data_IF_675328848391
#
_entry.id   IF_675328848391
#
_cell.length_a   1.000
_cell.length_b   1.000
_cell.length_c   1.000
_cell.angle_alpha   90.00
_cell.angle_beta   90.00
_cell.angle_gamma   90.00
#
_symmetry.space_group_name_H-M   'P 1'
#
loop_
_entity.id
_entity.type
_entity.pdbx_description
1 polymer ?
#
# COMPACT_ATOMS: atom_id res chain seq x y z
N UNK A 1 0.42 6.86 9.66
CA UNK A 1 0.63 8.45 9.23
C UNK A 1 -0.37 9.24 10.21
N UNK A 2 -0.08 9.52 11.55
CA UNK A 2 -0.86 10.43 12.12
C UNK A 2 -1.00 12.26 11.78
N UNK A 3 0.75 12.15 11.24
CA UNK A 3 1.37 13.72 11.05
C UNK A 3 0.68 14.18 9.50
N UNK A 4 0.43 12.91 8.97
CA UNK A 4 -0.14 13.66 7.31
C UNK A 4 -1.70 14.42 7.66
N UNK A 5 -2.65 14.36 8.62
CA UNK A 5 -3.49 15.47 9.09
C UNK A 5 -3.42 16.71 9.58
N UNK A 6 -3.70 17.64 9.73
CA UNK A 6 -3.77 18.86 9.75
C UNK A 6 -4.68 18.81 11.36
N UNK A 7 -5.36 17.63 11.92
CA UNK A 7 -5.93 17.76 12.64
C UNK A 7 -7.26 18.76 12.91
N UNK A 8 -8.17 19.31 11.55
CA UNK A 8 -8.99 20.20 11.57
C UNK A 8 -10.13 19.89 11.92
N UNK A 9 -10.61 18.43 12.76
CA UNK A 9 -11.52 18.41 13.44
C UNK A 9 -13.03 18.12 12.72
N UNK A 10 -12.97 18.00 10.98
CA UNK A 10 -14.02 18.06 9.67
C UNK A 10 -14.49 16.66 10.27
N UNK A 11 -13.34 15.63 10.02
CA UNK A 11 -14.19 14.11 10.15
C UNK A 11 -15.04 13.79 10.96
N UNK A 12 -14.49 14.64 12.05
CA UNK A 12 -15.62 13.85 13.57
C UNK A 12 -16.69 14.86 13.40
N UNK A 13 -16.64 15.83 12.81
CA UNK A 13 -18.06 16.58 12.43
C UNK A 13 -19.21 16.39 11.69
N UNK A 14 -18.82 15.77 10.32
CA UNK A 14 -19.32 14.69 9.31
C UNK A 14 -20.07 13.55 9.10
N UNK A 15 -19.11 12.90 10.47
CA UNK A 15 -19.13 11.88 10.51
C UNK A 15 -21.11 10.83 11.26
N UNK A 16 -21.54 10.03 10.45
CA UNK A 16 -23.11 9.70 10.65
C UNK A 16 -23.06 8.42 12.31
N UNK A 17 -21.99 8.17 12.38
CA UNK A 17 -21.23 7.18 13.64
C UNK A 17 -20.81 7.77 14.54
N UNK A 18 -20.32 8.76 14.60
CA UNK A 18 -19.68 9.81 15.69
C UNK A 18 -18.49 8.85 15.70
N UNK A 19 -17.54 8.82 14.98
CA UNK A 19 -16.35 8.35 15.36
C UNK A 19 -15.33 9.28 15.54
N UNK A 20 -14.70 9.85 16.87
CA UNK A 20 -13.69 10.64 16.73
C UNK A 20 -12.13 10.51 16.21
N UNK A 21 -12.48 10.25 14.84
CA UNK A 21 -10.64 9.96 14.23
C UNK A 21 -9.83 11.03 14.83
N UNK A 22 -10.31 12.14 15.16
CA UNK A 22 -9.03 13.75 15.34
C UNK A 22 -8.59 12.60 16.97
N UNK A 23 -9.00 12.45 17.53
CA UNK A 23 -8.98 12.00 18.83
C UNK A 23 -7.80 10.78 18.87
N UNK A 24 -8.11 9.64 17.88
CA UNK A 24 -7.50 8.65 17.66
C UNK A 24 -6.26 9.07 17.14
N UNK A 25 -6.13 10.14 16.11
CA UNK A 25 -4.59 10.17 15.21
C UNK A 25 -3.49 11.16 16.35
N UNK A 26 -4.54 11.72 17.61
CA UNK A 26 -3.33 12.21 18.35
C UNK A 26 -3.05 11.36 19.20
N UNK A 27 -4.15 10.35 19.76
CA UNK A 27 -3.24 9.23 20.79
C UNK A 27 -1.89 8.82 20.07
N UNK A 28 -2.60 8.28 18.99
CA UNK A 28 -1.15 7.70 17.79
C UNK A 28 0.04 8.56 18.02
N UNK A 29 -0.10 10.05 17.80
CA UNK A 29 1.16 10.54 18.07
C UNK A 29 1.72 11.20 19.01
N UNK A 30 1.24 10.85 20.44
CA UNK A 30 1.56 10.61 21.76
C UNK A 30 2.39 9.50 22.02
N UNK A 31 1.82 8.03 21.02
CA UNK A 31 2.21 6.73 21.02
C UNK A 31 3.90 6.96 20.71
N UNK A 32 3.96 7.42 18.91
CA UNK A 32 4.53 6.80 18.71
C UNK A 32 6.34 7.81 19.11
N UNK A 33 6.10 9.00 19.84
CA UNK A 33 6.89 9.82 20.38
C UNK A 33 7.48 9.34 21.55
N UNK A 34 6.27 8.67 22.38
CA UNK A 34 6.88 7.80 23.61
C UNK A 34 7.18 6.42 23.45
N UNK A 35 7.06 5.92 22.23
CA UNK A 35 8.06 4.40 22.16
C UNK A 35 8.83 4.43 21.08
N UNK A 36 9.61 5.97 20.73
CA UNK A 36 10.33 6.50 19.74
C UNK A 36 10.32 5.26 18.59
N UNK A 37 9.64 5.45 17.82
CA UNK A 37 9.46 4.95 16.45
C UNK A 37 10.76 4.06 15.93
N UNK A 38 10.92 2.87 15.48
CA UNK A 38 12.48 2.60 15.04
C UNK A 38 12.23 3.27 13.80
N UNK A 39 13.47 3.32 13.41
CA UNK A 39 14.53 3.56 12.34
C UNK A 39 13.96 2.78 10.63
N UNK A 40 13.84 2.28 11.51
CA UNK A 40 13.46 0.79 10.50
C UNK A 40 12.51 0.82 9.62
N UNK A 41 11.38 1.62 10.61
CA UNK A 41 9.89 1.60 9.85
C UNK A 41 10.30 2.87 8.26
N UNK A 42 10.87 3.79 9.27
CA UNK A 42 11.33 4.74 8.09
C UNK A 42 11.64 4.55 6.72
N UNK A 43 12.71 3.62 6.98
CA UNK A 43 14.01 2.78 5.55
C UNK A 43 12.46 2.15 4.63
N UNK A 44 11.92 1.32 5.38
CA UNK A 44 11.01 0.84 4.78
C UNK A 44 10.17 1.60 3.86
N UNK A 45 9.71 2.42 4.66
CA UNK A 45 8.88 3.48 3.77
C UNK A 45 9.51 4.38 2.55
N UNK A 46 10.67 4.71 2.36
CA UNK A 46 11.48 4.87 1.94
C UNK A 46 12.15 3.96 0.68
N UNK A 47 12.55 3.27 1.24
CA UNK A 47 12.67 1.62 0.00
C UNK A 47 11.28 1.91 -0.67
N UNK A 48 9.98 1.74 -0.09
CA UNK A 48 8.59 1.61 -0.81
C UNK A 48 8.47 2.32 -2.01
N UNK A 49 8.82 3.93 -1.20
CA UNK A 49 8.91 5.22 -2.13
C UNK A 49 9.03 5.46 -3.03
N UNK A 50 10.81 4.77 -3.20
CA UNK A 50 12.04 4.97 -4.42
C UNK A 50 11.13 4.04 -5.33
N UNK A 51 10.47 2.82 -4.80
CA UNK A 51 9.87 1.88 -5.89
C UNK A 51 8.89 2.66 -6.53
N UNK A 52 7.91 2.98 -5.93
CA UNK A 52 6.48 3.48 -6.37
C UNK A 52 6.81 4.74 -7.59
N UNK A 53 7.89 5.80 -6.91
CA UNK A 53 8.49 6.95 -7.69
C UNK A 53 8.78 6.57 -8.93
N UNK A 54 9.45 5.51 -9.50
CA UNK A 54 10.00 4.58 -10.67
C UNK A 54 9.04 4.24 -11.83
N UNK A 55 8.95 4.60 -12.35
CA UNK A 55 8.02 3.87 -13.81
C UNK A 55 8.54 3.09 -14.35
N UNK A 56 10.04 2.47 -14.14
CA UNK A 56 10.75 1.39 -14.71
C UNK A 56 10.50 0.45 -13.77
N UNK A 57 10.96 0.97 -12.32
CA UNK A 57 11.03 -0.24 -10.94
C UNK A 57 9.91 -0.98 -11.11
N UNK A 58 8.54 0.44 -10.94
CA UNK A 58 6.89 -0.05 -11.02
C UNK A 58 7.00 -1.39 -11.49
N UNK A 59 6.97 -0.97 -13.44
CA UNK A 59 6.57 -1.91 -14.50
C UNK A 59 7.43 -3.23 -14.38
N UNK A 60 8.91 -3.29 -13.55
CA UNK A 60 9.55 -4.20 -13.42
C UNK A 60 9.00 -5.03 -12.38
N UNK A 61 8.29 -4.38 -10.87
CA UNK A 61 8.02 -5.14 -9.77
C UNK A 61 6.79 -5.93 -10.26
N UNK A 62 5.91 -4.56 -10.87
CA UNK A 62 4.70 -5.67 -11.87
C UNK A 62 4.91 -6.62 -12.56
N UNK A 63 5.65 -7.17 -13.31
CA UNK A 63 5.85 -7.85 -14.31
C UNK A 63 6.29 -9.44 -13.43
N UNK A 64 7.25 -8.76 -12.03
CA UNK A 64 7.78 -10.17 -11.69
C UNK A 64 6.91 -10.75 -10.15
N UNK A 65 6.01 -9.67 -9.95
CA UNK A 65 4.81 -10.04 -9.15
C UNK A 65 4.36 -11.49 -9.05
N UNK A 66 4.24 -11.57 -10.70
CA UNK A 66 3.23 -13.01 -10.98
C UNK A 66 4.54 -13.98 -10.94
N UNK A 67 5.51 -13.94 -11.32
CA UNK A 67 6.47 -15.06 -11.06
C UNK A 67 6.32 -15.45 -9.37
N UNK A 68 7.04 -14.43 -8.75
CA UNK A 68 6.58 -14.40 -7.27
C UNK A 68 5.52 -15.23 -7.18
N UNK A 69 4.39 -14.88 -7.65
CA UNK A 69 2.88 -15.51 -6.79
C UNK A 69 3.25 -17.28 -7.23
N UNK A 70 3.67 -17.44 -8.68
CA UNK A 70 4.20 -19.47 -9.17
C UNK A 70 4.83 -19.53 -8.11
N UNK A 71 5.81 -18.80 -7.62
CA UNK A 71 6.76 -19.31 -6.56
C UNK A 71 6.25 -19.24 -5.42
N UNK A 72 5.45 -18.54 -4.59
CA UNK A 72 5.17 -18.52 -3.14
C UNK A 72 3.74 -19.29 -3.27
N UNK A 73 2.75 -19.67 -4.21
CA UNK A 73 1.53 -20.35 -3.99
C UNK A 73 0.60 -19.09 -3.66
N UNK A 74 -0.82 -19.48 -3.17
CA UNK A 74 -1.98 -18.76 -2.19
C UNK A 74 -1.20 -18.71 -1.09
N UNK A 75 -0.04 -19.15 -0.42
CA UNK A 75 0.04 -18.74 0.98
C UNK A 75 1.16 -17.98 0.83
N UNK A 76 1.18 -16.96 1.70
CA UNK A 76 2.49 -16.01 2.05
C UNK A 76 3.35 -16.59 3.16
N UNK A 77 4.97 -16.91 2.43
CA UNK A 77 5.40 -17.89 3.80
C UNK A 77 6.01 -17.31 5.10
N UNK A 78 6.11 -17.60 6.18
CA UNK A 78 6.52 -17.16 7.53
C UNK A 78 6.06 -15.95 8.29
N UNK A 79 6.74 -15.10 7.98
CA UNK A 79 6.31 -13.86 9.14
C UNK A 79 4.95 -12.85 8.20
N UNK A 80 4.75 -13.39 6.94
CA UNK A 80 3.55 -12.99 5.60
C UNK A 80 2.56 -13.95 6.13
N UNK A 81 2.53 -15.11 6.43
CA UNK A 81 1.58 -16.05 6.55
C UNK A 81 0.45 -15.14 7.68
N UNK A 82 0.59 -14.15 8.12
CA UNK A 82 -0.61 -13.66 8.54
C UNK A 82 -1.66 -12.84 8.26
N UNK A 83 -0.98 -13.05 7.44
CA UNK A 83 -1.94 -11.87 6.01
C UNK A 83 -3.16 -12.67 5.69
N UNK A 84 -2.62 -14.09 4.71
CA UNK A 84 -2.99 -14.43 4.11
C UNK A 84 -4.23 -15.98 5.20
N UNK A 85 -4.04 -15.63 6.56
CA UNK A 85 -4.99 -16.67 7.43
C UNK A 85 -6.05 -15.20 7.61
N UNK A 86 -6.38 -14.12 6.87
CA UNK A 86 -7.90 -13.71 6.65
C UNK A 86 -8.02 -12.69 5.54
N UNK A 87 -7.01 -12.99 4.70
CA UNK A 87 -7.37 -12.34 3.10
C UNK A 87 -6.51 -13.26 1.91
N UNK A 88 -7.50 -13.08 0.90
CA UNK A 88 -7.15 -14.06 0.18
C UNK A 88 -5.59 -13.36 -0.91
N UNK A 89 -5.27 -14.12 -1.10
CA UNK A 89 -3.86 -14.01 -2.21
C UNK A 89 -4.05 -13.72 -3.46
N UNK A 90 -4.56 -13.18 -4.24
CA UNK A 90 -5.80 -13.67 -5.38
C UNK A 90 -4.31 -13.47 -6.60
N UNK A 91 -5.01 -13.64 -7.46
CA UNK A 91 -3.99 -13.86 -8.75
C UNK A 91 -3.86 -12.69 -9.62
N UNK A 92 -2.71 -12.65 -9.85
CA UNK A 92 -2.41 -11.21 -10.56
C UNK A 92 -2.61 -11.49 -12.14
N UNK A 93 -2.83 -10.42 -12.43
CA UNK A 93 -3.95 -10.28 -14.09
C UNK A 93 -3.05 -10.21 -15.21
N UNK A 94 -2.79 -11.22 -15.95
CA UNK A 94 -2.34 -11.42 -17.32
C UNK A 94 -1.44 -10.90 -17.63
N UNK A 95 -1.92 -9.32 -17.99
CA UNK A 95 -1.49 -7.80 -18.55
C UNK A 95 -1.34 -6.68 -17.57
N UNK A 96 -0.89 -6.28 -17.33
CA UNK A 96 -0.20 -5.09 -16.23
C UNK A 96 -1.43 -3.91 -16.80
N UNK A 97 -2.11 -3.15 -16.46
CA UNK A 97 -2.29 -1.65 -16.36
C UNK A 97 -2.13 -1.11 -17.85
N UNK A 98 -0.76 -0.78 -17.33
CA UNK A 98 -0.02 -0.06 -18.50
C UNK A 98 0.17 -0.69 -20.09
N UNK A 99 0.65 -2.13 -19.78
CA UNK A 99 0.47 -3.06 -21.19
C UNK A 99 -1.10 -3.21 -21.79
N UNK A 100 -2.27 -3.22 -21.05
CA UNK A 100 -3.58 -2.73 -21.88
C UNK A 100 -3.72 -1.71 -21.95
N UNK A 101 -3.34 -0.64 -21.64
CA UNK A 101 -3.39 0.80 -22.07
C UNK A 101 -2.67 1.58 -23.39
N UNK A 102 -1.70 0.72 -22.82
CA UNK A 102 -0.89 0.40 -24.50
C UNK A 102 -1.65 0.45 -25.77
N UNK A 103 -1.74 -0.83 -25.71
CA UNK A 103 -2.49 -1.54 -26.81
C UNK A 103 -3.94 -0.79 -27.32
N UNK A 104 -4.81 -0.29 -26.27
CA UNK A 104 -5.74 0.51 -26.43
C UNK A 104 -5.50 1.80 -27.56
N UNK A 105 -4.26 2.18 -27.00
CA UNK A 105 -3.71 3.45 -27.57
C UNK A 105 -3.26 2.82 -28.86
N UNK A 106 -2.80 2.24 -29.40
CA UNK A 106 -1.95 1.83 -30.78
C UNK A 106 -3.71 0.92 -31.69
N UNK A 107 -4.71 0.61 -31.14
CA UNK A 107 -5.88 0.15 -31.42
C UNK A 107 -6.58 1.55 -32.43
N UNK A 108 -6.22 2.48 -31.19
CA UNK A 108 -6.87 3.58 -31.93
C UNK A 108 -6.75 4.76 -32.60
N UNK A 109 -5.10 3.91 -33.11
CA UNK A 109 -4.30 4.59 -33.99
C UNK A 109 -4.32 3.63 -35.45
N UNK A 110 -5.08 2.58 -35.74
CA UNK A 110 -5.75 2.25 -36.52
C UNK A 110 -6.88 2.05 -37.32
#
# INVERSE_FOLDING_TARGET
LPHASSLCGSCKQVCPVDIDLPRMLLDLRYDLVKEKVDNKWQLGLKGWAMGMQSPALYGFGARSARFGKMLIGDNLPSVFGGWTKYRDFTDFAPKTFHQMWQERQKGKLQ
#
